data_IF_001283600886
#
_entry.id   IF_001283600886
#
_cell.length_a   1.000
_cell.length_b   1.000
_cell.length_c   1.000
_cell.angle_alpha   90.00
_cell.angle_beta   90.00
_cell.angle_gamma   90.00
#
_symmetry.space_group_name_H-M   'P 1'
#
loop_
_entity.id
_entity.type
_entity.pdbx_description
1 polymer ?
#
# COMPACT_ATOMS: atom_id res chain seq x y z
N UNK A 1 17.74 -17.30 -9.11
CA UNK A 1 16.46 -16.55 -9.75
C UNK A 1 15.48 -16.15 -8.44
N UNK A 2 15.29 -15.07 -7.61
CA UNK A 2 14.40 -14.73 -6.82
C UNK A 2 13.30 -15.03 -7.64
N UNK A 3 12.07 -15.65 -7.15
CA UNK A 3 10.46 -15.70 -7.59
C UNK A 3 10.08 -14.53 -7.59
N UNK A 4 8.92 -14.05 -8.62
CA UNK A 4 9.01 -12.68 -8.26
C UNK A 4 7.89 -12.38 -6.76
N UNK A 5 7.14 -13.44 -6.77
CA UNK A 5 6.48 -13.53 -5.70
C UNK A 5 7.13 -13.08 -4.68
N UNK A 6 8.77 -13.84 -4.09
CA UNK A 6 9.45 -13.64 -3.02
C UNK A 6 10.00 -11.97 -2.81
N UNK A 7 9.83 -11.56 -4.24
CA UNK A 7 10.40 -9.69 -4.05
C UNK A 7 9.43 -8.94 -3.68
N UNK A 8 7.87 -9.14 -4.29
CA UNK A 8 7.19 -8.71 -4.09
C UNK A 8 6.63 -8.80 -2.58
N UNK A 9 7.03 -9.75 -2.07
CA UNK A 9 6.50 -10.02 -0.47
C UNK A 9 7.95 -9.03 0.32
N UNK A 10 9.36 -9.20 -0.10
CA UNK A 10 10.17 -8.68 0.49
C UNK A 10 10.13 -6.91 0.37
N UNK A 11 9.89 -6.62 -0.69
CA UNK A 11 9.34 -5.15 -0.67
C UNK A 11 7.79 -4.53 0.63
N UNK A 12 6.92 -5.63 0.90
CA UNK A 12 6.31 -4.99 0.98
C UNK A 12 6.21 -5.35 2.59
N UNK A 13 7.08 -6.26 2.96
CA UNK A 13 7.93 -6.23 4.53
C UNK A 13 9.08 -5.12 4.59
N UNK A 14 9.56 -4.72 4.01
CA UNK A 14 10.36 -3.55 4.14
C UNK A 14 9.68 -2.03 4.21
N UNK A 15 8.17 -2.39 3.45
CA UNK A 15 8.05 -0.82 3.12
C UNK A 15 7.30 -0.75 5.20
N UNK A 16 6.37 -2.01 5.20
CA UNK A 16 6.25 -2.03 6.38
C UNK A 16 7.01 -1.80 7.64
N UNK A 17 8.24 -1.95 7.74
CA UNK A 17 9.34 -2.17 8.64
C UNK A 17 9.86 -0.19 8.49
N UNK A 18 9.56 0.28 7.46
CA UNK A 18 10.06 1.78 7.30
C UNK A 18 8.89 2.50 8.25
N UNK A 19 7.62 2.39 7.96
CA UNK A 19 6.69 3.26 8.29
C UNK A 19 6.39 2.67 9.73
N UNK A 20 6.68 1.63 10.41
CA UNK A 20 7.32 1.61 11.75
C UNK A 20 8.23 2.20 12.40
N UNK A 21 8.71 2.04 11.73
CA UNK A 21 10.12 2.81 12.34
C UNK A 21 9.98 4.58 12.03
N UNK A 22 9.24 4.44 11.68
CA UNK A 22 8.48 6.10 11.55
C UNK A 22 7.28 6.57 12.83
N UNK A 23 7.04 5.48 13.26
CA UNK A 23 6.30 5.67 14.68
C UNK A 23 4.54 5.25 13.71
N UNK A 24 4.54 5.03 12.79
CA UNK A 24 2.96 4.11 12.23
C UNK A 24 2.99 2.54 12.72
N UNK A 25 1.15 2.96 13.34
CA UNK A 25 0.86 1.72 13.90
C UNK A 25 0.43 0.92 12.66
N UNK A 26 1.39 0.12 11.56
CA UNK A 26 0.96 -0.78 10.41
C UNK A 26 1.17 -2.02 10.33
N UNK A 27 0.49 -3.05 9.67
CA UNK A 27 0.75 -4.31 9.83
C UNK A 27 0.81 -4.87 8.41
N UNK A 28 1.34 -5.36 7.69
CA UNK A 28 1.28 -6.18 6.24
C UNK A 28 0.47 -7.11 6.10
N UNK A 29 -0.62 -7.15 5.15
CA UNK A 29 -1.41 -8.38 4.76
C UNK A 29 -0.54 -9.79 5.03
N UNK A 30 -1.41 -10.44 5.79
CA UNK A 30 -0.49 -12.17 5.79
C UNK A 30 -0.97 -13.00 4.51
N UNK A 31 0.36 -14.02 4.59
CA UNK A 31 0.02 -14.43 3.25
C UNK A 31 -0.17 -15.67 3.69
N UNK A 32 -1.62 -16.37 3.03
CA UNK A 32 -1.74 -17.94 3.32
C UNK A 32 -1.15 -18.92 2.22
N UNK A 33 -0.80 -19.89 2.87
CA UNK A 33 -0.84 -21.18 1.85
C UNK A 33 -1.90 -21.72 1.37
N UNK A 34 -3.02 -21.89 1.65
CA UNK A 34 -3.92 -22.05 1.25
C UNK A 34 -5.14 -20.45 0.88
N UNK A 35 -6.15 -21.21 0.21
CA UNK A 35 -7.02 -20.38 -0.23
C UNK A 35 -8.22 -20.68 0.96
N UNK A 36 -8.13 -21.93 1.48
CA UNK A 36 -9.25 -22.47 2.62
C UNK A 36 -8.88 -20.92 3.90
N UNK A 37 -7.29 -21.48 4.37
CA UNK A 37 -7.02 -19.98 5.34
C UNK A 37 -7.28 -19.13 5.04
N UNK A 38 -7.28 -18.32 3.68
CA UNK A 38 -7.66 -16.84 3.47
C UNK A 38 -8.65 -16.73 3.64
N UNK A 39 -10.01 -18.01 3.41
CA UNK A 39 -11.38 -17.24 3.85
C UNK A 39 -11.79 -17.01 5.16
N UNK A 40 -11.18 -17.86 6.06
CA UNK A 40 -11.25 -17.72 7.42
C UNK A 40 -11.19 -16.55 8.01
N UNK A 41 -10.70 -15.47 7.23
CA UNK A 41 -9.75 -14.50 7.85
C UNK A 41 -10.89 -12.96 6.79
N UNK A 42 -11.66 -12.40 7.45
CA UNK A 42 -11.78 -11.44 6.68
C UNK A 42 -10.67 -10.16 6.73
N UNK A 43 -10.04 -9.91 5.68
CA UNK A 43 -8.92 -9.68 5.37
C UNK A 43 -9.06 -8.43 4.31
N UNK A 44 -8.95 -6.75 4.92
CA UNK A 44 -8.80 -5.95 4.33
C UNK A 44 -7.97 -5.94 3.22
N UNK A 45 -8.35 -5.50 2.03
CA UNK A 45 -7.65 -5.83 0.67
C UNK A 45 -6.06 -5.46 0.35
N UNK A 46 -6.13 -4.33 0.97
CA UNK A 46 -4.14 -3.17 0.97
C UNK A 46 -3.39 -4.01 1.50
N UNK A 47 -2.77 -4.29 1.12
CA UNK A 47 -1.06 -4.94 1.27
C UNK A 47 -0.43 -4.20 2.77
N UNK A 48 -0.86 -2.84 3.22
CA UNK A 48 -0.50 -2.21 4.20
C UNK A 48 -1.91 -2.09 5.02
N UNK A 49 -1.71 -2.45 6.07
CA UNK A 49 -3.34 -2.30 6.86
C UNK A 49 -2.96 -1.36 8.22
N UNK A 50 -3.80 -1.09 9.06
CA UNK A 50 -3.64 0.02 10.49
C UNK A 50 -3.74 1.53 10.46
N UNK A 51 -4.04 2.15 8.96
CA UNK A 51 -3.90 3.28 8.39
C UNK A 51 -5.32 3.52 8.25
N UNK A 52 -6.08 4.42 9.36
CA UNK A 52 -7.74 4.68 9.32
C UNK A 52 -7.56 5.08 8.32
N UNK A 53 -9.12 4.73 7.16
CA UNK A 53 -9.41 5.28 5.94
C UNK A 53 -8.41 5.14 4.62
N UNK A 54 -7.56 4.68 5.05
CA UNK A 54 -6.44 4.48 3.97
C UNK A 54 -6.51 3.11 3.12
N UNK A 55 -6.14 2.96 1.75
CA UNK A 55 -6.13 1.73 1.56
C UNK A 55 -4.49 1.83 0.95
N UNK A 56 -3.83 0.87 1.33
CA UNK A 56 -2.34 1.17 0.51
C UNK A 56 -2.31 0.01 -0.39
N UNK A 57 -1.61 -0.11 -1.62
CA UNK A 57 -1.00 -1.21 -2.43
C UNK A 57 0.44 -1.19 -2.18
N UNK A 58 1.34 -2.39 -2.38
CA UNK A 58 2.51 -2.34 -2.98
C UNK A 58 2.92 -3.02 -4.23
N UNK A 59 3.78 -2.11 -4.98
CA UNK A 59 4.02 -2.56 -6.14
C UNK A 59 5.68 -2.82 -6.76
N UNK A 60 6.03 -4.05 -7.17
CA UNK A 60 7.50 -4.10 -7.52
C UNK A 60 7.32 -5.01 -8.47
N UNK A 61 6.77 -4.40 -9.77
CA UNK A 61 7.12 -5.01 -11.23
C UNK A 61 8.47 -3.65 -12.11
N UNK A 62 8.79 -4.20 -12.88
CA UNK A 62 9.69 -3.73 -13.49
C UNK A 62 9.06 -2.74 -14.57
N UNK A 63 7.75 -3.48 -15.19
CA UNK A 63 6.57 -2.24 -15.89
C UNK A 63 6.08 -1.86 -15.19
N UNK A 64 6.16 -0.64 -15.35
CA UNK A 64 5.22 0.63 -14.41
C UNK A 64 3.88 0.81 -15.38
N UNK A 65 2.45 0.22 -14.49
CA UNK A 65 1.20 0.56 -15.17
C UNK A 65 0.61 1.48 -14.45
N UNK A 66 1.20 2.64 -14.17
CA UNK A 66 0.58 3.46 -12.73
C UNK A 66 -0.86 3.60 -12.81
N UNK A 67 -1.43 3.76 -13.86
CA UNK A 67 -3.31 3.89 -13.98
C UNK A 67 -4.12 2.80 -13.83
N UNK A 68 -3.48 1.75 -14.60
CA UNK A 68 -4.36 0.50 -13.71
C UNK A 68 -4.27 0.06 -12.12
N UNK A 69 -2.81 0.54 -11.88
CA UNK A 69 -2.67 0.33 -10.09
C UNK A 69 -3.53 1.14 -9.22
N UNK A 70 -3.34 2.51 -9.71
CA UNK A 70 -4.37 3.25 -9.27
C UNK A 70 -5.69 2.82 -9.33
N UNK A 71 -6.45 2.47 -10.30
CA UNK A 71 -7.57 1.75 -10.61
C UNK A 71 -8.03 0.31 -9.43
N UNK A 72 -7.02 -0.55 -9.87
CA UNK A 72 -7.45 -1.58 -8.78
C UNK A 72 -7.31 -0.81 -7.26
N UNK A 73 -6.23 0.28 -6.93
CA UNK A 73 -6.19 0.18 -5.47
C UNK A 73 -7.56 1.09 -4.81
N UNK A 74 -7.95 2.11 -6.20
CA UNK A 74 -9.36 2.62 -6.02
C UNK A 74 -11.00 1.58 -5.77
N UNK A 75 -10.68 0.79 -6.71
CA UNK A 75 -11.16 -0.32 -6.18
C UNK A 75 -11.78 -0.99 -5.20
N UNK A 76 -10.75 -1.34 -4.25
CA UNK A 76 -10.46 -2.04 -3.12
C UNK A 76 -10.87 -1.02 -2.27
N UNK A 77 -10.20 -0.11 -2.05
CA UNK A 77 -11.03 1.13 -1.28
C UNK A 77 -12.39 1.10 -0.93
N UNK A 78 -12.89 1.59 -2.13
CA UNK A 78 -14.37 1.09 -2.07
C UNK A 78 -14.82 0.22 -1.69
N UNK A 79 -14.57 -1.02 -1.96
CA UNK A 79 -15.20 -2.22 -1.20
C UNK A 79 -14.47 -2.57 -0.09
N UNK A 80 -13.37 -2.09 0.53
CA UNK A 80 -13.26 -2.03 1.88
C UNK A 80 -13.94 -1.10 2.62
N UNK A 81 -14.34 -0.09 1.76
CA UNK A 81 -14.76 1.73 2.69
C UNK A 81 -14.02 2.33 2.93
N UNK A 82 -12.88 2.31 2.56
CA UNK A 82 -11.68 3.20 2.16
C UNK A 82 -11.83 4.61 1.87
N UNK A 83 -11.72 5.60 2.39
CA UNK A 83 -12.36 7.14 2.03
C UNK A 83 -10.72 7.36 0.55
N UNK A 84 -9.47 6.45 1.16
CA UNK A 84 -8.59 7.22 0.29
C UNK A 84 -7.67 6.32 0.19
N UNK A 85 -6.90 5.97 -1.23
CA UNK A 85 -6.10 5.05 -2.13
C UNK A 85 -5.04 5.36 -2.42
N UNK A 86 -3.71 4.95 -2.07
CA UNK A 86 -2.37 5.16 -2.56
C UNK A 86 -1.52 4.01 -2.68
N UNK A 87 -0.56 3.36 -3.84
CA UNK A 87 0.20 2.59 -3.92
C UNK A 87 1.59 2.98 -3.87
N UNK A 88 2.38 2.23 -2.88
CA UNK A 88 3.86 2.15 -2.73
C UNK A 88 4.16 2.19 -3.89
N UNK A 89 5.01 2.29 -4.77
CA UNK A 89 5.64 1.37 -6.18
C UNK A 89 7.84 1.78 -5.93
N UNK A 90 8.04 0.34 -5.53
CA UNK A 90 9.63 0.24 -5.88
C UNK A 90 10.63 1.40 -6.79
N UNK A 91 11.34 1.55 -6.36
CA UNK A 91 12.41 2.69 -7.34
C UNK A 91 13.68 1.87 -7.93
N UNK A 92 13.67 1.37 -8.65
CA UNK A 92 14.84 0.38 -9.15
C UNK A 92 15.83 1.39 -9.10
N UNK A 93 17.24 0.61 -8.49
CA UNK A 93 18.12 0.49 -8.25
C UNK A 93 18.72 1.87 -7.20
N UNK A 94 17.30 1.74 -6.39
CA UNK A 94 17.25 2.47 -5.17
C UNK A 94 16.50 1.82 -3.87
N UNK A 95 17.08 2.02 -2.29
CA UNK A 95 16.30 1.99 -1.19
C UNK A 95 15.29 2.04 -1.40
N UNK A 96 14.61 0.70 -0.66
CA UNK A 96 13.58 1.21 -0.16
C UNK A 96 12.72 2.47 0.17
N UNK A 97 13.53 3.09 1.51
CA UNK A 97 13.20 4.36 1.30
C UNK A 97 12.97 5.51 0.47
N UNK A 98 13.43 5.35 -0.73
CA UNK A 98 13.30 5.96 -1.61
C UNK A 98 12.42 5.58 -2.75
N UNK A 99 11.09 4.77 -2.16
CA UNK A 99 9.91 4.25 -2.82
C UNK A 99 9.08 5.38 -3.14
N UNK A 100 8.40 5.14 -4.45
CA UNK A 100 7.56 6.54 -4.85
C UNK A 100 5.96 6.16 -3.75
N UNK A 101 5.48 7.01 -3.54
CA UNK A 101 4.15 7.25 -3.02
C UNK A 101 3.38 7.59 -4.13
N UNK A 102 2.40 6.92 -5.11
CA UNK A 102 1.54 7.14 -5.98
C UNK A 102 0.19 7.40 -5.25
N UNK A 103 -0.38 8.64 -5.86
CA UNK A 103 -1.72 8.82 -5.44
C UNK A 103 -2.34 9.72 -6.93
N UNK A 104 -3.87 9.73 -7.13
CA UNK A 104 -4.37 10.87 -7.71
C UNK A 104 -3.99 12.07 -7.17
N UNK A 105 -4.44 13.49 -8.35
CA UNK A 105 -4.16 14.62 -8.02
C UNK A 105 -5.40 15.04 -6.57
N UNK A 106 -6.33 14.14 -7.05
CA UNK A 106 -7.36 14.68 -5.86
C UNK A 106 -7.26 14.04 -4.66
N UNK A 107 -6.47 13.09 -4.67
CA UNK A 107 -5.84 12.28 -3.79
C UNK A 107 -5.34 13.28 -2.75
N UNK A 108 -4.29 13.76 -3.59
CA UNK A 108 -2.78 14.78 -2.40
C UNK A 108 -3.78 15.95 -2.24
N UNK A 109 -4.66 16.80 -3.17
CA UNK A 109 -4.83 18.22 -2.63
C UNK A 109 -5.93 17.64 -1.24
N UNK A 110 -6.73 16.48 -1.14
CA UNK A 110 -7.32 16.26 0.57
C UNK A 110 -5.86 15.79 1.21
N UNK A 111 -4.86 15.50 1.49
CA UNK A 111 -4.47 15.24 1.81
C UNK A 111 -3.66 16.82 2.51
N UNK A 112 -3.38 17.45 1.80
CA UNK A 112 -3.02 18.77 2.15
C UNK A 112 -4.16 19.56 2.80
N UNK A 113 -5.30 19.92 2.30
CA UNK A 113 -6.62 20.13 3.37
C UNK A 113 -6.27 19.75 4.65
N UNK A 114 -6.31 18.74 5.01
CA UNK A 114 -6.21 17.99 6.49
C UNK A 114 -5.43 18.04 7.24
N UNK A 115 -4.00 18.15 6.19
CA UNK A 115 -2.76 18.44 7.20
C UNK A 115 -2.87 20.02 7.64
N UNK A 116 -3.36 21.08 6.80
CA UNK A 116 -3.51 22.10 7.29
C UNK A 116 -4.35 22.63 8.30
N UNK A 117 -5.61 21.39 8.56
CA UNK A 117 -6.24 21.64 9.27
C UNK A 117 -6.41 21.28 10.92
N UNK A 118 -5.19 19.97 10.87
CA UNK A 118 -4.59 19.90 12.20
C UNK A 118 -3.57 20.88 12.50
N UNK A 119 -3.41 21.89 11.85
CA UNK A 119 -1.91 22.41 12.19
C UNK A 119 -2.41 24.17 13.23
N UNK A 120 -3.87 24.35 12.70
CA UNK A 120 -4.84 25.12 13.47
C UNK A 120 -5.41 24.83 14.36
#
# INVERSE_FOLDING_TARGET
>A
MTNNKTRSLRFRELVTLILRADGLSVIRKPEFKRLSEAVLHELEAGDIQGIPAWLINTRNEMKRDLSGALDEARLDAVRDGKAQSAVVWYRPGRTTGEAYVVMTLDTFSGVLLRELEHQS
#
